data_IF_698338871401
#
_entry.id   IF_698338871401
#
_cell.length_a   1.000
_cell.length_b   1.000
_cell.length_c   1.000
_cell.angle_alpha   90.00
_cell.angle_beta   90.00
_cell.angle_gamma   90.00
#
_symmetry.space_group_name_H-M   'P 1'
#
loop_
_entity.id
_entity.type
_entity.pdbx_description
1 polymer ?
#
# COMPACT_ATOMS: atom_id res chain seq x y z
N UNK A 1 -25.02 -12.55 -16.30
CA UNK A 1 -24.01 -13.52 -16.38
C UNK A 1 -23.73 -14.05 -15.11
N UNK A 2 -23.03 -15.33 -15.07
CA UNK A 2 -23.16 -16.48 -13.91
C UNK A 2 -21.90 -15.72 -13.06
N UNK A 3 -22.03 -16.06 -11.75
CA UNK A 3 -20.39 -15.65 -11.01
C UNK A 3 -19.63 -16.74 -11.19
N UNK A 4 -18.49 -16.42 -10.82
CA UNK A 4 -17.34 -17.59 -10.25
C UNK A 4 -16.64 -17.33 -9.42
N UNK A 5 -16.91 -18.19 -8.29
CA UNK A 5 -16.02 -18.07 -7.01
C UNK A 5 -14.84 -18.88 -7.07
N UNK A 6 -13.36 -18.76 -7.07
CA UNK A 6 -12.72 -19.50 -6.90
C UNK A 6 -11.79 -19.37 -5.48
N UNK A 7 -11.66 -20.42 -4.58
CA UNK A 7 -10.85 -20.44 -3.74
C UNK A 7 -9.63 -21.43 -4.21
N UNK A 8 -8.15 -20.76 -3.20
CA UNK A 8 -7.27 -21.35 -2.89
C UNK A 8 -6.99 -22.34 -1.96
N UNK A 9 -6.84 -23.82 -2.22
CA UNK A 9 -6.82 -24.33 -0.99
C UNK A 9 -5.93 -25.64 -1.15
N UNK A 10 -5.76 -26.35 0.31
CA UNK A 10 -4.39 -27.21 0.04
C UNK A 10 -4.82 -28.53 -1.17
N UNK A 11 -4.47 -29.05 -1.77
CA UNK A 11 -4.35 -29.78 -3.04
C UNK A 11 -5.08 -31.46 -2.37
N UNK A 12 -4.75 -31.30 -1.00
CA UNK A 12 -5.71 -32.42 -0.43
C UNK A 12 -7.07 -32.45 -0.12
N UNK A 13 -7.36 -31.25 0.07
CA UNK A 13 -9.33 -30.44 0.14
C UNK A 13 -9.83 -30.93 -0.48
N UNK A 14 -11.12 -31.35 -0.52
CA UNK A 14 -11.97 -31.60 -1.32
C UNK A 14 -13.37 -30.33 -0.78
N UNK A 15 -13.88 -30.20 -2.44
CA UNK A 15 -15.04 -29.55 -2.33
C UNK A 15 -16.54 -30.39 -2.17
N UNK A 16 -17.38 -30.03 -1.21
CA UNK A 16 -18.33 -30.75 -0.79
C UNK A 16 -19.52 -29.84 -1.71
N UNK A 17 -19.69 -28.86 -1.28
CA UNK A 17 -21.11 -27.44 -1.10
C UNK A 17 -20.37 -26.33 -1.20
N UNK A 18 -21.35 -25.17 -1.83
CA UNK A 18 -21.07 -24.20 -1.96
C UNK A 18 -22.78 -23.24 -1.73
N UNK A 19 -23.14 -22.41 -1.07
CA UNK A 19 -24.36 -21.52 -1.24
C UNK A 19 -24.26 -20.32 -1.14
N UNK A 20 -24.98 -19.57 -2.09
CA UNK A 20 -24.76 -17.92 -1.60
C UNK A 20 -26.40 -17.13 -1.22
N UNK A 21 -25.90 -16.42 -0.55
CA UNK A 21 -27.33 -15.57 -0.33
C UNK A 21 -26.57 -13.80 0.07
N UNK A 22 -28.25 -13.39 -0.99
CA UNK A 22 -27.73 -11.89 -1.35
C UNK A 22 -28.96 -11.55 -0.85
N UNK A 23 -29.38 -10.10 -0.50
CA UNK A 23 -30.97 -9.09 -0.13
C UNK A 23 -31.71 -9.88 -0.23
N UNK A 24 -31.58 -10.17 -1.64
CA UNK A 24 -32.99 -10.67 -2.37
C UNK A 24 -32.76 -12.20 -3.54
N UNK A 25 -31.71 -12.57 -3.17
CA UNK A 25 -31.62 -13.69 -4.17
C UNK A 25 -30.87 -15.00 -3.21
N UNK A 26 -30.95 -16.07 -3.80
CA UNK A 26 -30.03 -17.19 -2.92
C UNK A 26 -29.99 -17.95 -4.10
N UNK A 27 -29.30 -18.92 -4.13
CA UNK A 27 -28.77 -20.38 -4.81
C UNK A 27 -27.50 -20.78 -4.49
N UNK A 28 -27.10 -21.53 -5.27
CA UNK A 28 -25.96 -22.86 -5.11
C UNK A 28 -24.48 -22.38 -6.54
N UNK A 29 -23.39 -22.63 -5.82
CA UNK A 29 -22.34 -23.18 -6.74
C UNK A 29 -22.29 -24.38 -7.17
N UNK A 30 -21.33 -24.74 -8.05
CA UNK A 30 -21.20 -26.00 -8.95
C UNK A 30 -19.99 -26.16 -9.33
N UNK A 31 -19.06 -27.06 -8.45
CA UNK A 31 -17.91 -26.91 -9.05
C UNK A 31 -17.61 -27.32 -10.56
N UNK A 32 -16.59 -26.60 -11.28
CA UNK A 32 -16.01 -26.51 -12.66
C UNK A 32 -14.47 -26.80 -12.93
N UNK A 33 -14.28 -27.92 -13.52
CA UNK A 33 -12.91 -28.56 -13.49
C UNK A 33 -12.39 -27.00 -14.93
N UNK A 34 -13.23 -26.88 -15.84
CA UNK A 34 -13.10 -25.85 -17.25
C UNK A 34 -12.10 -24.70 -16.29
N UNK A 35 -13.13 -24.25 -15.46
CA UNK A 35 -12.66 -22.47 -14.79
C UNK A 35 -11.38 -22.91 -14.48
N UNK A 36 -11.40 -24.14 -13.20
CA UNK A 36 -10.30 -24.35 -12.04
C UNK A 36 -8.79 -24.26 -12.94
N UNK A 37 -8.89 -25.11 -14.29
CA UNK A 37 -7.83 -25.42 -14.89
C UNK A 37 -7.68 -23.38 -15.97
N UNK A 38 -8.70 -22.59 -16.02
CA UNK A 38 -8.41 -21.53 -16.75
C UNK A 38 -7.79 -20.23 -15.62
N UNK A 39 -8.39 -20.58 -14.45
CA UNK A 39 -7.69 -19.99 -13.20
C UNK A 39 -6.35 -20.02 -12.84
N UNK A 40 -5.92 -21.60 -12.84
CA UNK A 40 -4.67 -22.27 -12.32
C UNK A 40 -3.43 -21.91 -13.51
N UNK A 41 -3.68 -21.57 -14.78
CA UNK A 41 -3.01 -21.07 -16.00
C UNK A 41 -2.70 -19.50 -15.58
N UNK A 42 -3.80 -18.66 -15.01
CA UNK A 42 -3.44 -16.97 -14.56
C UNK A 42 -3.19 -16.72 -13.92
N UNK A 43 -3.42 -17.89 -12.65
CA UNK A 43 -3.02 -17.63 -11.17
C UNK A 43 -2.34 -18.68 -10.94
N UNK A 44 -1.06 -19.40 -11.30
CA UNK A 44 -0.52 -20.45 -11.10
C UNK A 44 -0.19 -21.08 -9.51
N UNK A 45 -1.18 -22.01 -8.71
CA UNK A 45 -1.10 -21.93 -7.34
C UNK A 45 0.31 -22.25 -6.86
N UNK A 46 1.55 -22.63 -7.26
CA UNK A 46 2.54 -22.72 -6.67
C UNK A 46 2.96 -21.04 -6.62
N UNK A 47 2.88 -19.86 -7.27
CA UNK A 47 3.39 -18.78 -6.87
C UNK A 47 2.70 -18.17 -5.58
N UNK A 48 2.08 -19.41 -4.61
CA UNK A 48 1.07 -18.54 -3.37
C UNK A 48 1.59 -19.47 -2.11
N UNK A 49 1.53 -20.74 -2.77
CA UNK A 49 2.39 -22.06 -1.73
C UNK A 49 2.26 -23.28 -2.23
N UNK A 50 3.40 -23.90 -1.73
CA UNK A 50 3.84 -25.65 -2.66
C UNK A 50 2.70 -26.06 -2.08
N UNK A 51 1.91 -27.08 -3.04
CA UNK A 51 0.79 -28.12 -2.57
C UNK A 51 -0.65 -27.26 -2.36
N UNK A 52 -0.86 -26.61 -3.17
CA UNK A 52 -2.58 -25.61 -3.11
C UNK A 52 -2.73 -26.10 -4.71
N UNK A 53 -4.15 -25.95 -4.55
CA UNK A 53 -4.75 -26.11 -5.88
C UNK A 53 -6.14 -24.97 -6.03
N UNK A 54 -6.28 -24.82 -7.17
CA UNK A 54 -7.73 -23.64 -6.90
C UNK A 54 -9.38 -24.81 -6.93
N UNK A 55 -10.05 -24.67 -6.29
CA UNK A 55 -11.62 -24.76 -7.09
C UNK A 55 -12.30 -24.13 -6.76
N UNK A 56 -12.63 -24.03 -8.06
CA UNK A 56 -13.42 -23.20 -8.81
C UNK A 56 -15.25 -23.54 -9.32
N UNK A 57 -16.15 -22.12 -8.67
CA UNK A 57 -17.54 -22.54 -8.50
C UNK A 57 -17.83 -21.92 -9.24
N UNK A 58 -19.22 -22.01 -10.40
CA UNK A 58 -20.08 -21.10 -10.82
C UNK A 58 -21.29 -21.34 -10.25
N UNK A 59 -21.89 -20.36 -9.93
CA UNK A 59 -23.28 -19.46 -9.46
C UNK A 59 -24.48 -20.78 -10.48
N UNK A 60 -25.58 -20.66 -10.18
CA UNK A 60 -26.55 -21.52 -10.83
C UNK A 60 -27.30 -20.53 -11.36
N UNK A 61 -27.71 -19.63 -10.62
CA UNK A 61 -28.31 -18.19 -11.15
C UNK A 61 -26.96 -17.40 -11.74
N UNK A 62 -27.12 -16.67 -12.89
CA UNK A 62 -26.69 -14.83 -12.99
C UNK A 62 -27.26 -13.72 -12.54
N UNK A 63 -26.39 -13.32 -12.03
CA UNK A 63 -26.55 -11.88 -11.29
C UNK A 63 -26.62 -10.64 -11.96
N UNK A 64 -27.54 -9.44 -11.57
CA UNK A 64 -27.96 -8.18 -12.47
C UNK A 64 -27.05 -7.16 -11.32
N UNK A 65 -26.31 -6.52 -11.62
CA UNK A 65 -25.48 -5.79 -10.88
C UNK A 65 -25.99 -4.44 -10.65
N UNK A 66 -27.21 -4.14 -9.79
CA UNK A 66 -27.27 -2.70 -9.74
C UNK A 66 -26.92 -2.17 -8.09
N UNK A 67 -25.64 -1.30 -7.91
CA UNK A 67 -25.42 -1.28 -7.06
C UNK A 67 -24.27 -1.93 -6.00
N UNK A 68 -23.65 -1.57 -4.88
CA UNK A 68 -23.36 -2.20 -4.06
C UNK A 68 -24.04 -3.06 -3.54
N UNK A 69 -23.77 -4.79 -3.61
CA UNK A 69 -24.47 -5.95 -2.91
C UNK A 69 -23.67 -6.57 -2.00
N UNK A 70 -24.08 -6.85 -0.71
CA UNK A 70 -23.11 -7.79 -0.09
C UNK A 70 -23.62 -9.22 -0.19
N UNK A 71 -22.99 -9.95 -0.84
CA UNK A 71 -22.81 -11.36 -0.73
C UNK A 71 -22.60 -12.20 -0.10
N UNK A 72 -23.18 -12.85 1.01
CA UNK A 72 -22.53 -14.08 1.50
C UNK A 72 -22.34 -15.44 1.05
N UNK A 73 -21.14 -16.15 1.14
CA UNK A 73 -20.78 -17.41 0.42
C UNK A 73 -20.87 -18.54 1.83
N UNK A 74 -21.09 -19.33 1.72
CA UNK A 74 -20.96 -20.92 2.67
C UNK A 74 -20.32 -21.53 2.29
N UNK A 75 -19.03 -22.00 1.83
CA UNK A 75 -18.78 -23.08 1.59
C UNK A 75 -18.32 -24.26 2.17
N UNK A 76 -18.64 -25.58 1.81
CA UNK A 76 -18.12 -26.45 2.85
C UNK A 76 -16.87 -27.61 1.90
N UNK A 77 -16.01 -26.95 2.87
CA UNK A 77 -15.14 -28.43 1.99
C UNK A 77 -14.35 -29.65 3.06
N UNK A 78 -14.28 -30.63 2.65
CA UNK A 78 -13.78 -31.95 3.59
C UNK A 78 -11.98 -31.49 3.52
N UNK A 79 -11.19 -31.28 4.67
CA UNK A 79 -10.15 -31.23 5.14
C UNK A 79 -9.35 -32.60 4.67
N UNK A 80 -7.95 -32.46 4.09
CA UNK A 80 -7.22 -34.12 3.99
C UNK A 80 -6.81 -33.78 5.62
N UNK A 81 -5.36 -35.10 5.60
CA UNK A 81 -4.69 -35.35 6.82
C UNK A 81 -4.21 -35.01 7.12
N UNK A 82 -3.70 -33.53 6.33
CA UNK A 82 -2.83 -32.62 7.28
C UNK A 82 -3.44 -31.81 8.13
N UNK A 83 -3.01 -31.34 9.06
CA UNK A 83 -2.78 -30.52 10.04
C UNK A 83 -2.16 -29.85 9.87
N UNK A 84 -2.50 -28.35 10.67
CA UNK A 84 -1.66 -26.90 10.70
C UNK A 84 -2.70 -25.51 10.57
N UNK A 85 -1.75 -24.45 9.89
CA UNK A 85 -1.98 -23.27 9.61
C UNK A 85 -1.98 -23.33 7.99
N UNK A 86 -3.32 -23.03 7.40
CA UNK A 86 -3.20 -23.22 5.73
C UNK A 86 -3.70 -20.98 5.68
N UNK A 87 -3.18 -21.06 5.08
CA UNK A 87 -3.39 -19.41 4.39
C UNK A 87 -4.46 -19.95 2.95
N UNK A 88 -5.73 -19.23 2.93
CA UNK A 88 -6.56 -19.51 2.16
C UNK A 88 -6.78 -18.32 1.49
N UNK A 89 -6.65 -18.22 0.39
CA UNK A 89 -7.25 -17.34 -0.97
C UNK A 89 -8.09 -17.35 -1.59
N UNK A 90 -8.76 -16.37 -2.16
CA UNK A 90 -10.25 -16.87 -3.10
C UNK A 90 -10.14 -15.14 -3.89
N UNK A 91 -10.78 -15.79 -4.85
CA UNK A 91 -11.37 -15.13 -6.35
C UNK A 91 -12.90 -14.61 -6.76
N UNK A 92 -13.30 -13.62 -6.76
CA UNK A 92 -14.74 -13.08 -7.51
C UNK A 92 -14.82 -13.01 -8.59
N UNK A 93 -15.60 -13.51 -9.62
CA UNK A 93 -15.71 -12.36 -11.02
C UNK A 93 -16.69 -12.90 -11.45
N UNK A 94 -17.16 -12.14 -12.40
CA UNK A 94 -17.91 -12.84 -13.71
C UNK A 94 -17.01 -13.89 -14.59
N UNK A 95 -17.91 -15.25 -14.67
CA UNK A 95 -17.60 -16.45 -15.50
C UNK A 95 -17.77 -16.18 -17.09
N UNK A 96 -16.80 -15.27 -17.50
CA UNK A 96 -16.17 -14.88 -18.73
C UNK A 96 -14.89 -15.04 -19.24
N UNK A 97 -14.25 -15.53 -19.38
CA UNK A 97 -12.57 -16.05 -20.22
C UNK A 97 -12.37 -14.86 -20.17
N UNK A 98 -12.35 -13.56 -20.67
CA UNK A 98 -11.46 -12.25 -20.67
C UNK A 98 -11.62 -11.35 -19.70
N UNK A 99 -12.19 -11.92 -18.64
CA UNK A 99 -12.53 -11.28 -17.31
C UNK A 99 -11.36 -11.92 -16.09
N UNK A 100 -10.84 -13.21 -16.32
CA UNK A 100 -10.29 -13.75 -14.81
C UNK A 100 -8.67 -13.59 -15.59
N UNK A 101 -8.11 -13.50 -16.59
CA UNK A 101 -7.01 -13.00 -16.74
C UNK A 101 -6.40 -11.48 -16.86
N UNK A 102 -7.32 -10.43 -16.93
CA UNK A 102 -7.71 -9.37 -17.27
C UNK A 102 -7.50 -8.03 -16.24
N UNK A 103 -6.63 -8.97 -14.83
CA UNK A 103 -6.98 -7.58 -14.00
C UNK A 103 -7.44 -6.99 -13.37
N UNK A 104 -8.66 -7.07 -14.20
CA UNK A 104 -9.69 -5.94 -13.65
C UNK A 104 -11.16 -6.97 -13.08
N UNK A 105 -10.52 -8.13 -12.16
CA UNK A 105 -11.27 -8.64 -11.06
C UNK A 105 -11.97 -7.61 -10.33
N UNK A 106 -13.44 -8.03 -9.90
CA UNK A 106 -14.01 -7.58 -8.62
C UNK A 106 -13.22 -8.90 -7.13
N UNK A 107 -12.38 -7.94 -6.52
CA UNK A 107 -11.47 -8.51 -5.94
C UNK A 107 -11.97 -9.24 -4.62
N UNK A 108 -11.61 -10.37 -4.21
CA UNK A 108 -10.62 -10.25 -2.83
C UNK A 108 -9.50 -10.77 -3.01
N UNK A 109 -8.38 -9.90 -2.44
CA UNK A 109 -7.20 -9.81 -2.47
C UNK A 109 -6.92 -11.26 -2.39
N UNK A 110 -5.91 -11.80 -3.20
CA UNK A 110 -4.92 -12.71 -3.20
C UNK A 110 -3.80 -12.43 -2.29
N UNK A 111 -3.76 -11.29 -1.70
CA UNK A 111 -2.78 -10.48 -0.93
C UNK A 111 -3.10 -10.80 0.62
N UNK A 112 -4.35 -10.78 0.52
CA UNK A 112 -4.75 -11.58 2.17
C UNK A 112 -5.16 -12.90 2.44
N UNK A 113 -4.58 -13.56 2.44
CA UNK A 113 -5.10 -14.77 2.70
C UNK A 113 -5.56 -15.00 4.00
N UNK A 114 -6.72 -15.83 3.94
CA UNK A 114 -7.26 -15.91 5.55
C UNK A 114 -6.75 -17.16 5.94
N UNK A 115 -5.87 -17.48 7.20
CA UNK A 115 -5.85 -18.14 7.53
C UNK A 115 -6.76 -19.28 8.64
N UNK A 116 -6.67 -20.28 8.02
CA UNK A 116 -7.50 -21.34 8.86
C UNK A 116 -6.98 -22.47 9.39
N UNK A 117 -6.86 -22.81 10.83
CA UNK A 117 -6.47 -23.72 11.79
C UNK A 117 -7.06 -25.15 11.47
N UNK A 118 -6.19 -26.48 10.76
CA UNK A 118 -7.14 -27.89 11.18
C UNK A 118 -6.52 -28.58 11.70
N UNK A 119 -7.04 -28.58 13.10
CA UNK A 119 -6.97 -30.13 13.90
C UNK A 119 -5.24 -29.92 14.42
N UNK A 120 -4.65 -28.68 14.53
CA UNK A 120 -3.36 -28.68 15.07
C UNK A 120 -3.79 -27.39 16.44
N UNK A 121 -2.55 -28.15 17.56
CA UNK A 121 -2.98 -27.42 18.78
C UNK A 121 -2.24 -25.97 18.57
N UNK A 122 -1.72 -25.26 17.55
CA UNK A 122 -1.18 -24.04 17.22
C UNK A 122 -2.04 -23.14 16.66
N UNK A 123 -2.12 -22.48 17.46
CA UNK A 123 -2.88 -21.08 16.48
C UNK A 123 -2.09 -20.44 15.47
N UNK A 124 -2.86 -19.85 14.33
CA UNK A 124 -2.58 -19.11 13.46
C UNK A 124 -2.62 -17.96 14.05
N UNK A 125 -1.22 -18.03 14.27
CA UNK A 125 -0.82 -16.70 14.01
C UNK A 125 -1.62 -15.51 12.89
N UNK A 126 -2.88 -15.07 13.01
CA UNK A 126 -3.19 -13.97 12.59
C UNK A 126 -2.40 -12.30 12.97
N UNK A 127 -1.83 -11.91 12.68
CA UNK A 127 -1.87 -10.72 12.90
C UNK A 127 -3.18 -10.05 12.53
N UNK A 128 -4.28 -9.85 13.72
CA UNK A 128 -5.16 -8.90 12.68
C UNK A 128 -4.28 -7.56 13.17
N UNK A 129 -5.28 -7.08 11.79
CA UNK A 129 -4.79 -5.85 11.40
C UNK A 129 -6.12 -5.05 12.28
N UNK A 130 -5.81 -4.71 13.93
CA UNK A 130 -6.78 -4.29 14.36
C UNK A 130 -6.86 -2.08 14.15
N UNK A 131 -7.67 -1.70 13.74
CA UNK A 131 -7.19 -0.35 13.45
C UNK A 131 -7.12 0.45 14.20
N UNK A 132 -5.89 1.36 14.53
CA UNK A 132 -5.62 1.93 15.64
C UNK A 132 -6.19 3.29 15.22
N UNK A 133 -7.28 3.55 16.15
CA UNK A 133 -8.10 4.84 15.87
C UNK A 133 -7.63 5.66 16.23
N UNK A 134 -6.84 6.10 17.12
CA UNK A 134 -5.45 7.28 17.49
C UNK A 134 -4.45 7.78 16.52
N UNK A 135 -3.59 6.82 15.84
CA UNK A 135 -3.08 7.44 14.80
C UNK A 135 -4.07 7.26 13.44
N UNK A 136 -4.77 6.97 13.24
CA UNK A 136 -5.81 7.43 12.20
C UNK A 136 -6.97 8.80 12.07
N UNK A 137 -7.00 9.11 13.62
CA UNK A 137 -7.48 10.56 13.52
C UNK A 137 -6.38 11.58 13.85
N UNK A 138 -5.06 10.83 13.83
CA UNK A 138 -4.15 12.17 13.77
C UNK A 138 -4.25 12.68 12.11
N UNK A 139 -4.59 12.22 11.45
CA UNK A 139 -4.82 12.39 10.20
C UNK A 139 -6.45 12.43 9.49
N UNK A 140 -7.03 12.53 9.92
CA UNK A 140 -8.79 12.92 9.61
C UNK A 140 -8.47 14.07 9.83
N UNK A 141 -8.56 14.95 8.89
CA UNK A 141 -8.75 16.24 8.72
C UNK A 141 -9.86 17.21 7.94
N UNK A 142 -10.48 17.66 8.10
CA UNK A 142 -11.27 18.84 7.11
C UNK A 142 -11.10 19.84 6.39
N UNK A 143 -9.58 20.58 6.64
CA UNK A 143 -9.46 21.72 6.17
C UNK A 143 -7.48 22.09 6.09
N UNK A 144 -7.28 22.01 5.05
CA UNK A 144 -5.44 22.14 4.72
C UNK A 144 -5.46 20.90 4.29
N UNK A 145 -4.38 20.19 4.56
CA UNK A 145 -3.93 18.81 4.41
C UNK A 145 -5.00 18.22 4.69
N UNK A 146 -5.68 16.78 3.56
CA UNK A 146 -6.64 16.56 3.69
C UNK A 146 -6.69 15.02 3.28
N UNK A 147 -4.78 14.39 3.10
CA UNK A 147 -4.96 12.86 3.11
C UNK A 147 -3.51 13.20 2.01
N UNK A 148 -2.91 11.98 1.80
CA UNK A 148 -2.11 11.51 1.01
C UNK A 148 -1.53 10.20 0.75
N UNK A 149 -0.90 9.89 -0.10
CA UNK A 149 0.17 8.90 -0.02
C UNK A 149 1.34 9.05 0.29
N UNK A 150 2.63 7.40 0.42
CA UNK A 150 4.28 7.49 0.37
C UNK A 150 4.55 7.58 1.24
N UNK A 151 3.62 7.85 2.82
CA UNK A 151 4.24 7.82 4.36
C UNK A 151 5.27 6.99 5.15
N UNK A 152 6.19 8.05 5.15
CA UNK A 152 7.79 7.19 5.63
C UNK A 152 7.43 8.48 7.27
N UNK A 153 8.09 7.88 8.37
CA UNK A 153 8.24 8.56 9.57
C UNK A 153 9.79 8.27 10.07
N UNK A 154 9.99 9.52 9.92
CA UNK A 154 11.84 9.77 10.47
C UNK A 154 11.82 10.23 11.98
N UNK A 155 12.43 9.34 12.39
CA UNK A 155 12.78 10.17 14.42
C UNK A 155 13.65 10.94 14.11
N UNK A 156 13.61 12.69 14.88
CA UNK A 156 14.36 13.60 14.51
C UNK A 156 15.52 13.32 15.05
N UNK A 157 15.88 12.51 16.39
CA UNK A 157 17.09 12.32 17.18
C UNK A 157 17.95 10.86 16.61
N UNK A 158 17.25 9.97 15.52
CA UNK A 158 17.96 9.21 15.21
C UNK A 158 17.70 8.16 15.95
N UNK A 159 16.33 7.86 17.07
CA UNK A 159 16.20 6.62 17.62
C UNK A 159 14.40 6.71 17.73
N UNK A 160 14.44 5.39 17.48
CA UNK A 160 12.67 5.52 17.66
C UNK A 160 12.12 5.46 18.90
N UNK A 161 12.82 4.76 19.85
CA UNK A 161 12.49 4.72 21.48
C UNK A 161 12.02 5.77 22.35
N UNK A 162 12.93 7.08 21.63
CA UNK A 162 12.75 8.15 22.61
C UNK A 162 12.91 9.42 21.25
N UNK A 163 12.37 9.11 20.35
CA UNK A 163 11.82 10.62 19.63
C UNK A 163 11.14 11.34 20.30
N UNK A 164 11.12 12.66 20.68
CA UNK A 164 11.07 14.06 21.13
C UNK A 164 9.97 14.60 20.28
N UNK A 165 10.62 14.32 18.66
CA UNK A 165 9.79 14.66 17.43
C UNK A 165 9.90 13.91 16.64
N UNK A 166 8.65 13.68 15.74
CA UNK A 166 8.99 12.46 14.61
C UNK A 166 8.46 13.33 13.06
N UNK A 167 9.49 13.51 12.05
CA UNK A 167 9.25 14.11 10.92
C UNK A 167 8.36 13.09 9.94
N UNK A 168 7.02 13.16 9.47
CA UNK A 168 6.73 12.65 8.67
C UNK A 168 5.91 13.12 7.09
N UNK A 169 6.90 12.19 6.24
CA UNK A 169 6.88 13.11 4.54
C UNK A 169 5.71 12.05 3.83
N UNK A 170 5.32 13.24 3.17
CA UNK A 170 3.74 12.64 2.46
C UNK A 170 4.36 12.48 0.89
N UNK A 171 4.16 11.85 0.01
CA UNK A 171 3.84 11.74 -1.26
C UNK A 171 3.07 12.52 -1.57
N UNK A 172 2.16 12.28 -2.91
CA UNK A 172 1.33 13.25 -3.08
C UNK A 172 -0.08 13.19 -2.67
N UNK A 173 0.08 14.53 -2.16
CA UNK A 173 -1.13 15.16 -0.95
C UNK A 173 -1.84 15.60 -1.57
N UNK A 174 -3.37 15.84 -1.44
CA UNK A 174 -4.62 16.68 -1.00
C UNK A 174 -4.53 17.45 -0.34
N UNK A 175 -4.79 19.19 -0.74
CA UNK A 175 -4.99 20.52 0.07
C UNK A 175 -6.01 20.65 -0.01
N UNK A 176 -7.12 21.04 0.68
CA UNK A 176 -8.57 21.85 0.80
C UNK A 176 -9.14 21.21 1.77
N UNK A 177 -10.38 21.59 1.52
CA UNK A 177 -11.80 20.98 2.34
C UNK A 177 -12.11 19.98 1.98
N UNK A 178 -13.12 19.46 3.43
CA UNK A 178 -12.99 18.19 3.18
C UNK A 178 -14.91 18.25 3.87
N UNK A 179 -15.83 18.18 3.19
CA UNK A 179 -17.43 17.87 3.88
C UNK A 179 -17.51 16.53 5.46
N UNK A 180 -17.06 16.89 6.57
CA UNK A 180 -17.36 16.56 7.71
C UNK A 180 -18.80 16.01 7.99
N UNK A 181 -19.15 15.66 6.68
CA UNK A 181 -20.74 15.03 7.17
C UNK A 181 -20.37 13.50 5.85
N UNK A 182 -19.76 13.72 4.93
CA UNK A 182 -19.57 12.98 3.51
C UNK A 182 -18.28 12.33 3.58
N UNK A 183 -17.23 13.09 4.00
CA UNK A 183 -15.60 12.59 3.89
C UNK A 183 -15.68 12.81 2.48
N UNK A 184 -16.28 14.02 1.52
CA UNK A 184 -16.14 14.20 0.06
C UNK A 184 -15.14 15.50 0.22
N UNK A 185 -14.48 15.51 -0.25
CA UNK A 185 -13.31 16.75 -1.06
C UNK A 185 -14.42 17.97 -1.37
N UNK A 186 -14.29 19.20 -1.06
CA UNK A 186 -14.97 20.40 -1.39
C UNK A 186 -13.80 21.14 -2.23
N UNK A 187 -14.46 21.29 -3.74
CA UNK A 187 -13.56 22.36 -4.31
C UNK A 187 -13.58 23.62 -3.69
N UNK A 188 -12.38 24.54 -4.07
CA UNK A 188 -11.12 24.02 -4.86
C UNK A 188 -10.21 22.94 -3.83
N UNK A 189 -9.97 21.84 -4.64
CA UNK A 189 -8.81 20.84 -3.71
C UNK A 189 -7.79 20.97 -4.82
N UNK A 190 -6.67 21.08 -4.50
CA UNK A 190 -5.30 20.84 -5.18
C UNK A 190 -4.46 19.62 -4.14
N UNK A 191 -3.79 18.82 -5.70
CA UNK A 191 -3.00 17.85 -5.24
C UNK A 191 -1.69 18.63 -5.43
N UNK A 192 -0.50 18.33 -4.44
CA UNK A 192 1.07 18.45 -4.63
C UNK A 192 1.78 17.61 -4.72
N UNK A 193 2.51 17.74 -4.89
CA UNK A 193 3.47 16.26 -4.71
C UNK A 193 4.20 15.52 -3.67
N UNK A 194 4.28 16.77 -2.78
CA UNK A 194 5.15 16.11 -1.77
C UNK A 194 4.59 17.53 -0.28
N UNK A 195 4.56 17.11 0.67
CA UNK A 195 4.55 17.67 2.18
C UNK A 195 4.87 17.38 3.27
N UNK A 196 5.44 17.70 4.80
CA UNK A 196 5.23 16.87 5.59
C UNK A 196 4.99 17.74 6.76
N UNK A 197 4.82 16.11 8.00
CA UNK A 197 3.93 16.88 8.95
C UNK A 197 5.35 16.42 10.39
N UNK A 198 5.23 17.64 11.45
CA UNK A 198 5.50 17.02 12.50
C UNK A 198 4.74 16.55 13.39
N UNK A 199 5.51 15.54 14.34
CA UNK A 199 4.50 15.01 15.43
C UNK A 199 5.18 15.48 16.53
N UNK A 200 5.05 16.09 17.34
CA UNK A 200 5.57 16.19 18.78
C UNK A 200 6.00 14.71 20.04
N UNK A 201 6.80 14.36 19.87
CA UNK A 201 6.99 12.66 20.31
C UNK A 201 7.00 11.64 19.30
N UNK A 202 6.27 10.58 20.01
CA UNK A 202 5.94 9.54 19.25
C UNK A 202 4.58 8.67 19.32
N UNK A 203 3.75 9.26 19.96
CA UNK A 203 2.25 8.46 20.40
C UNK A 203 1.39 9.85 19.57
N UNK A 204 0.68 9.02 19.39
CA UNK A 204 -0.60 9.10 18.81
C UNK A 204 -2.06 10.21 19.50
N UNK A 205 -1.20 11.58 19.72
CA UNK A 205 -1.78 12.75 20.61
C UNK A 205 -2.31 13.84 19.32
N UNK A 206 -3.56 14.23 19.58
CA UNK A 206 -4.76 14.89 18.47
C UNK A 206 -4.00 16.11 17.84
N UNK A 207 -3.46 16.69 19.39
CA UNK A 207 -2.99 18.23 19.00
C UNK A 207 -1.60 18.50 18.86
N UNK A 208 -0.95 17.22 18.72
CA UNK A 208 0.62 16.75 18.69
C UNK A 208 1.15 16.88 17.08
N UNK A 209 0.84 16.89 16.26
CA UNK A 209 1.14 16.53 14.67
C UNK A 209 0.75 18.06 14.26
N UNK A 210 1.25 18.69 13.49
CA UNK A 210 1.62 19.87 12.36
C UNK A 210 1.60 19.84 11.14
N UNK A 211 0.92 19.49 10.13
CA UNK A 211 1.35 20.04 8.51
C UNK A 211 1.68 20.53 7.60
N UNK A 212 2.60 21.02 6.83
CA UNK A 212 3.12 21.82 6.33
C UNK A 212 3.28 21.44 4.89
N UNK A 213 2.81 22.59 4.12
CA UNK A 213 3.31 22.76 2.40
C UNK A 213 2.95 24.27 2.35
N UNK A 214 4.02 24.36 1.49
CA UNK A 214 3.96 25.59 0.63
C UNK A 214 2.97 26.36 -0.21
N UNK A 215 2.97 27.94 -0.29
CA UNK A 215 2.35 28.35 -1.40
C UNK A 215 2.80 29.13 -2.22
N UNK A 216 2.39 29.64 -3.49
CA UNK A 216 2.73 30.30 -4.51
C UNK A 216 2.31 31.42 -3.89
N UNK A 217 2.55 32.81 -4.60
CA UNK A 217 2.12 34.33 -4.31
C UNK A 217 0.37 34.43 -4.98
N UNK A 218 -0.03 33.70 -4.94
CA UNK A 218 -1.66 33.71 -5.63
C UNK A 218 -2.04 32.68 -4.38
N UNK A 219 -1.52 32.43 -3.25
CA UNK A 219 -1.33 31.56 -2.17
C UNK A 219 -2.65 30.09 -2.37
N UNK A 220 -1.62 29.84 -3.45
CA UNK A 220 -2.16 28.07 -3.85
C UNK A 220 -0.93 27.11 -3.63
N UNK A 221 -1.70 26.27 -2.81
CA UNK A 221 -0.64 24.94 -2.35
C UNK A 221 0.38 24.84 -3.93
N UNK A 222 1.58 24.78 -3.06
CA UNK A 222 2.48 23.74 -3.81
C UNK A 222 3.71 22.75 -2.84
N UNK A 223 4.34 22.09 -3.81
CA UNK A 223 5.07 21.35 -2.90
C UNK A 223 5.97 21.83 -2.32
N UNK A 224 6.90 21.05 -1.00
CA UNK A 224 7.39 21.69 -0.46
C UNK A 224 9.04 21.26 -1.15
N UNK A 225 9.25 20.02 -2.01
CA UNK A 225 10.47 20.13 -2.66
C UNK A 225 10.04 20.55 -3.86
N UNK A 226 10.45 20.98 -4.86
CA UNK A 226 10.75 20.81 -5.68
C UNK A 226 11.86 20.28 -6.77
N UNK A 227 12.26 19.58 -7.68
CA UNK A 227 14.04 19.44 -8.31
C UNK A 227 14.44 20.62 -8.51
N UNK A 228 15.67 20.27 -8.12
CA UNK A 228 16.86 21.53 -8.75
C UNK A 228 18.30 20.52 -8.90
N UNK A 229 18.20 19.46 -8.64
CA UNK A 229 19.30 19.14 -9.14
C UNK A 229 20.14 19.07 -10.33
N UNK A 230 21.28 19.19 -10.68
CA UNK A 230 21.67 19.12 -12.21
C UNK A 230 21.17 18.58 -12.93
N UNK A 231 20.38 17.15 -12.22
CA UNK A 231 19.93 16.40 -14.05
C UNK A 231 17.90 16.54 -13.81
N UNK A 232 17.62 17.22 -13.16
CA UNK A 232 16.18 17.85 -13.14
C UNK A 232 16.09 18.63 -13.67
N UNK A 233 14.52 18.33 -14.58
CA UNK A 233 14.10 19.02 -15.73
C UNK A 233 12.99 19.86 -15.52
N UNK A 234 11.97 20.79 -16.56
CA UNK A 234 11.17 21.28 -16.21
C UNK A 234 9.92 20.84 -15.91
N UNK A 235 9.46 20.77 -15.43
CA UNK A 235 8.01 19.87 -14.48
C UNK A 235 8.24 18.40 -14.43
N UNK A 236 9.78 18.00 -14.11
CA UNK A 236 9.36 17.28 -12.93
C UNK A 236 9.51 17.33 -11.63
N UNK A 237 8.92 16.07 -10.89
CA UNK A 237 8.36 16.31 -9.03
C UNK A 237 9.16 15.24 -8.26
N UNK A 238 9.13 15.63 -7.08
CA UNK A 238 9.68 14.36 -6.46
C UNK A 238 8.18 14.01 -5.56
N UNK A 239 8.03 12.61 -5.50
CA UNK A 239 8.07 11.44 -4.51
C UNK A 239 8.97 10.98 -3.15
N UNK A 240 8.75 11.62 -2.26
CA UNK A 240 9.46 11.00 -0.70
C UNK A 240 9.51 9.94 -0.23
N UNK A 241 10.70 9.38 -0.13
CA UNK A 241 10.87 7.81 0.45
C UNK A 241 11.46 8.20 1.63
N UNK A 242 12.22 7.06 2.31
CA UNK A 242 12.74 7.47 3.48
C UNK A 242 13.80 7.66 3.50
N UNK A 243 13.87 8.42 5.08
CA UNK A 243 14.95 9.14 5.45
C UNK A 243 15.58 8.65 6.57
N UNK A 244 16.58 9.03 6.99
CA UNK A 244 17.37 9.51 8.41
C UNK A 244 17.66 10.79 8.94
N UNK A 245 17.55 10.91 10.50
CA UNK A 245 18.24 11.79 11.04
C UNK A 245 19.60 11.64 11.61
N UNK A 246 20.41 12.33 11.25
CA UNK A 246 21.84 12.26 11.97
C UNK A 246 22.05 13.89 12.53
N UNK A 247 22.50 13.78 14.00
CA UNK A 247 22.83 14.65 14.09
C UNK A 247 22.29 16.14 13.57
N UNK A 248 20.58 16.65 13.81
CA UNK A 248 20.03 17.55 13.75
C UNK A 248 19.81 17.77 12.17
N UNK A 249 20.39 16.92 11.28
CA UNK A 249 20.44 16.84 9.91
C UNK A 249 19.34 15.70 9.20
N UNK A 250 18.52 16.05 8.57
CA UNK A 250 17.23 14.74 7.51
C UNK A 250 18.48 14.62 6.46
N UNK A 251 18.61 13.85 6.07
CA UNK A 251 18.99 12.61 4.95
C UNK A 251 17.76 12.28 4.58
N UNK A 252 16.93 12.37 3.27
CA UNK A 252 15.81 12.11 2.93
C UNK A 252 16.33 11.64 1.28
N UNK A 253 15.50 10.47 1.23
CA UNK A 253 15.72 10.28 -0.23
C UNK A 253 14.01 10.65 -1.05
N UNK A 254 14.41 11.03 -2.17
CA UNK A 254 13.18 10.95 -3.21
C UNK A 254 13.43 10.72 -4.32
N UNK A 255 12.09 10.19 -5.07
CA UNK A 255 11.77 9.72 -6.43
C UNK A 255 11.78 10.70 -7.41
N UNK A 256 12.51 11.02 -8.36
CA UNK A 256 12.87 12.09 -9.47
C UNK A 256 11.48 11.69 -10.46
N UNK A 257 10.36 12.01 -10.99
CA UNK A 257 9.39 11.51 -11.66
C UNK A 257 9.26 12.52 -12.58
N UNK A 258 8.75 12.37 -13.95
CA UNK A 258 8.46 12.72 -14.80
C UNK A 258 6.87 12.60 -15.64
N UNK A 259 6.65 13.42 -16.44
CA UNK A 259 5.44 13.14 -17.43
C UNK A 259 6.00 12.88 -18.86
N UNK A 260 6.80 12.48 -18.94
CA UNK A 260 7.59 12.14 -20.31
C UNK A 260 6.87 10.95 -20.90
N UNK A 261 6.75 10.06 -20.15
CA UNK A 261 5.93 8.55 -20.64
C UNK A 261 4.57 8.86 -19.70
N UNK A 262 3.68 8.56 -20.10
CA UNK A 262 2.44 7.91 -19.68
C UNK A 262 1.88 6.89 -18.84
N UNK A 263 1.53 7.15 -17.55
CA UNK A 263 1.09 8.13 -17.00
C UNK A 263 2.33 9.35 -16.50
N UNK A 264 3.74 8.63 -16.00
CA UNK A 264 4.42 9.00 -15.54
C UNK A 264 5.57 8.16 -15.79
N UNK A 265 6.73 8.56 -15.23
CA UNK A 265 8.04 7.66 -15.13
C UNK A 265 8.72 8.06 -14.21
N UNK A 266 9.92 7.35 -13.77
CA UNK A 266 10.59 7.24 -12.83
C UNK A 266 11.86 7.89 -13.63
N UNK A 267 12.49 8.96 -13.60
CA UNK A 267 14.01 9.71 -14.02
C UNK A 267 15.05 9.60 -13.16
N UNK A 268 15.23 9.09 -11.82
CA UNK A 268 16.25 9.54 -11.03
C UNK A 268 15.72 9.35 -9.51
N UNK A 269 16.98 9.28 -8.73
CA UNK A 269 16.33 8.95 -7.19
C UNK A 269 17.71 10.50 -6.89
N UNK A 270 16.84 11.11 -5.87
CA UNK A 270 18.16 12.18 -5.38
C UNK A 270 18.00 12.09 -4.17
N UNK A 271 19.02 12.73 -3.23
CA UNK A 271 19.20 12.78 -1.75
C UNK A 271 18.86 14.21 -1.41
N UNK A 272 18.00 14.42 -0.67
CA UNK A 272 17.71 16.15 -0.48
C UNK A 272 18.06 15.82 1.24
N UNK A 273 19.23 16.93 1.69
CA UNK A 273 19.59 17.17 2.81
C UNK A 273 18.78 18.18 3.30
N UNK A 274 18.66 18.23 4.74
CA UNK A 274 18.14 19.13 5.40
C UNK A 274 17.70 19.78 6.76
N UNK A 275 17.52 20.48 7.74
CA UNK A 275 17.06 21.07 9.03
C UNK A 275 15.88 21.42 9.54
N UNK A 276 15.19 21.21 10.13
CA UNK A 276 14.11 21.54 10.76
C UNK A 276 14.20 23.05 12.16
N UNK A 277 13.81 24.18 11.73
CA UNK A 277 14.06 24.87 13.41
C UNK A 277 12.91 24.43 14.18
N UNK A 278 13.03 25.55 15.15
CA UNK A 278 12.09 25.18 16.42
C UNK A 278 10.83 25.12 16.57
N UNK A 279 10.08 25.87 15.33
CA UNK A 279 9.08 26.13 14.63
C UNK A 279 8.21 25.34 13.66
N UNK A 280 9.19 24.31 12.82
CA UNK A 280 9.15 24.01 11.96
C UNK A 280 9.60 23.68 10.89
N UNK A 281 10.47 24.76 10.38
CA UNK A 281 10.83 24.94 9.15
C UNK A 281 11.93 24.36 8.45
N UNK A 282 11.78 24.48 7.45
CA UNK A 282 13.20 23.60 6.75
C UNK A 282 14.11 24.69 6.54
N UNK A 283 15.51 24.39 7.26
CA UNK A 283 16.71 25.16 6.62
C UNK A 283 17.93 24.73 6.04
N UNK A 284 18.81 25.20 5.14
CA UNK A 284 19.62 24.55 5.03
C UNK A 284 19.39 23.51 3.74
N UNK A 285 18.14 23.65 2.93
CA UNK A 285 18.05 22.75 2.01
C UNK A 285 19.29 22.68 0.94
N UNK A 286 19.39 21.26 0.95
CA UNK A 286 20.59 21.03 -0.24
C UNK A 286 19.85 19.71 -1.10
N UNK A 287 20.12 19.85 -2.00
CA UNK A 287 19.88 18.63 -3.22
C UNK A 287 20.95 18.12 -4.43
N UNK A 288 20.68 16.43 -4.29
CA UNK A 288 22.03 16.00 -4.69
C UNK A 288 20.98 14.82 -5.35
N UNK A 289 21.87 14.83 -6.88
CA UNK A 289 21.31 13.14 -7.82
C UNK A 289 22.31 12.51 -7.09
N UNK A 290 21.69 11.33 -7.37
CA UNK A 290 22.77 9.86 -6.55
C UNK A 290 22.38 8.86 -7.57
N UNK A 291 23.20 7.82 -7.53
CA UNK A 291 23.30 7.15 -8.91
C UNK A 291 22.50 5.37 -8.18
N UNK A 292 21.61 6.05 -7.32
CA UNK A 292 20.94 4.45 -7.04
C UNK A 292 19.80 4.40 -7.87
N UNK A 293 19.41 5.30 -9.12
CA UNK A 293 18.80 4.57 -9.98
C UNK A 293 19.05 4.21 -11.25
N UNK A 294 18.66 3.26 -12.29
CA UNK A 294 19.40 2.31 -13.20
C UNK A 294 18.45 1.89 -13.96
N UNK A 295 18.34 2.29 -15.17
CA UNK A 295 17.97 1.85 -16.53
C UNK A 295 18.36 0.45 -17.39
N UNK A 296 18.17 -0.42 -17.58
CA UNK A 296 18.75 -1.63 -18.10
C UNK A 296 17.80 -1.20 -19.89
N UNK A 297 18.83 -1.41 -21.21
CA UNK A 297 18.62 -1.51 -22.18
C UNK A 297 17.42 -1.95 -22.87
N UNK A 298 16.59 -3.00 -22.22
CA UNK A 298 14.89 -4.05 -22.62
C UNK A 298 14.55 -2.60 -21.80
N UNK A 299 14.75 -1.79 -21.02
CA UNK A 299 13.66 -0.94 -19.80
C UNK A 299 13.13 -1.35 -18.73
N UNK A 300 13.94 -2.43 -18.17
CA UNK A 300 13.82 -2.59 -16.70
C UNK A 300 14.75 -1.58 -16.20
N UNK A 301 13.87 -1.30 -14.60
CA UNK A 301 14.34 -0.11 -14.09
C UNK A 301 14.73 -1.01 -12.35
N UNK A 302 15.73 -0.47 -12.07
CA UNK A 302 16.45 -1.01 -10.67
C UNK A 302 16.23 0.75 -9.80
N UNK A 303 15.80 1.02 -8.41
CA UNK A 303 15.60 1.93 -7.51
C UNK A 303 16.13 1.85 -6.66
N UNK A 304 17.02 2.41 -6.07
CA UNK A 304 16.94 2.17 -4.54
C UNK A 304 16.78 3.27 -3.56
N UNK A 305 17.05 3.35 -1.86
CA UNK A 305 16.70 4.43 -1.62
C UNK A 305 15.02 4.55 -1.07
N UNK A 306 14.60 3.37 -1.44
CA UNK A 306 13.06 3.18 -0.70
C UNK A 306 12.63 2.95 1.20
N UNK A 307 13.79 2.26 1.45
CA UNK A 307 13.94 2.16 2.57
C UNK A 307 15.32 2.53 3.00
N UNK A 308 15.57 3.19 4.56
CA UNK A 308 17.09 3.10 5.06
C UNK A 308 16.87 2.27 6.75
N UNK A 309 18.01 1.50 6.79
CA UNK A 309 17.91 0.74 8.00
C UNK A 309 19.32 1.20 8.42
N UNK A 310 19.20 1.29 10.23
CA UNK A 310 21.01 1.20 10.86
C UNK A 310 20.99 -0.09 10.84
N UNK A 311 22.44 -0.11 10.25
CA UNK A 311 22.98 -1.19 10.36
C UNK A 311 23.47 -1.69 11.81
N UNK A 312 22.94 -3.00 12.25
CA UNK A 312 23.44 -2.96 13.87
C UNK A 312 24.86 -4.00 13.75
N UNK A 313 24.81 -4.12 15.29
CA UNK A 313 25.98 -5.34 15.36
C UNK A 313 25.14 -7.10 14.79
N UNK A 314 24.02 -7.18 14.42
CA UNK A 314 23.75 -8.37 14.34
C UNK A 314 23.32 -8.26 12.35
N UNK A 315 23.60 -7.41 11.66
CA UNK A 315 23.33 -7.54 10.20
C UNK A 315 25.30 -7.84 10.50
N UNK A 316 25.01 -8.78 9.28
CA UNK A 316 26.16 -9.87 8.63
C UNK A 316 26.87 -9.07 7.60
N UNK A 317 26.92 -7.76 7.85
CA UNK A 317 27.39 -6.39 6.78
C UNK A 317 28.77 -6.21 6.72
N UNK A 318 29.92 -5.52 6.21
CA UNK A 318 30.96 -5.11 6.49
C UNK A 318 31.22 -3.96 7.48
N UNK A 319 30.14 -3.14 7.38
CA UNK A 319 30.09 -2.07 8.30
C UNK A 319 29.19 -1.70 9.63
N UNK A 320 29.38 -1.73 10.50
CA UNK A 320 28.12 -2.54 11.57
C UNK A 320 27.78 -0.59 11.92
N UNK A 321 28.90 0.72 11.50
CA UNK A 321 27.94 1.69 12.27
C UNK A 321 28.01 2.88 11.33
N UNK A 322 27.07 2.32 9.86
CA UNK A 322 26.32 2.46 9.19
C UNK A 322 24.82 2.39 8.89
N UNK A 323 24.54 2.76 7.73
CA UNK A 323 22.71 2.39 7.45
C UNK A 323 22.96 1.99 6.33
N UNK A 324 21.71 1.27 5.57
CA UNK A 324 21.66 0.48 4.40
C UNK A 324 20.03 1.23 3.97
#
# INVERSE_FOLDING_TARGET
>A
HKGLFAVLVPDDWNFISASFTESWNQGSFTFSQDWTDSVSICYPPNNFSQNMKWICLLSDTGYTYQNEINITIELKLETGERAGCFQLAYLVTKATPNLVCSGNLAWAPLSYPHPINVGGTEYCETSPADPETEWSNLFHRYQGWSGADGIYSIPMNGSEENAKKTLIVFSDTFIGAVDSLTNQRIAPTRMVNNTYAILNGNQAIEDSINFFFNTDENNNPISIFEPETPNAQNGDWYWLMDGVSIRNTIYLYALRMNADVAPFSIDGVALITFQIDSVGNLMNVLQYDTPLFYEYENGDQVVYGQAIMPLTEFADVPSPDGYI
#
